data_IF_628220511247
#
_entry.id   IF_628220511247
#
_cell.length_a   1.000
_cell.length_b   1.000
_cell.length_c   1.000
_cell.angle_alpha   90.00
_cell.angle_beta   90.00
_cell.angle_gamma   90.00
#
_symmetry.space_group_name_H-M   'P 1'
#
loop_
_entity.id
_entity.type
_entity.pdbx_description
1 polymer ?
#
# COMPACT_ATOMS: atom_id res chain seq x y z
N UNK A 1 -15.68 -8.72 -5.46
CA UNK A 1 -15.70 -7.47 -4.06
C UNK A 1 -14.13 -7.97 -4.42
N UNK A 2 -13.36 -6.84 -4.64
CA UNK A 2 -11.80 -6.76 -4.52
C UNK A 2 -11.38 -6.95 -3.37
N UNK A 3 -10.60 -7.30 -2.78
CA UNK A 3 -10.16 -7.64 -1.33
C UNK A 3 -8.48 -6.49 -1.39
N UNK A 4 -8.62 -5.82 -0.40
CA UNK A 4 -7.75 -5.16 -0.45
C UNK A 4 -6.82 -5.46 1.06
N UNK A 5 -5.58 -5.47 0.55
CA UNK A 5 -4.70 -6.36 1.86
C UNK A 5 -3.89 -5.55 2.35
N UNK A 6 -3.04 -4.90 3.78
CA UNK A 6 -2.22 -4.15 4.18
C UNK A 6 -0.50 -4.46 3.88
N UNK A 7 0.32 -4.31 3.64
CA UNK A 7 1.67 -4.45 4.04
C UNK A 7 2.50 -3.10 4.69
N UNK A 8 3.37 -3.42 6.00
CA UNK A 8 3.38 -2.83 6.65
C UNK A 8 5.05 -2.52 6.34
N UNK A 9 5.38 -1.55 6.63
CA UNK A 9 7.23 -0.99 6.08
C UNK A 9 7.96 -2.00 7.10
N UNK A 10 8.59 -2.75 7.43
CA UNK A 10 9.71 -3.67 7.90
C UNK A 10 10.50 -3.02 8.86
N UNK A 11 10.98 -1.69 8.67
CA UNK A 11 11.67 -0.44 9.70
C UNK A 11 10.77 0.60 10.74
N UNK A 12 11.32 1.57 10.75
CA UNK A 12 11.07 2.63 11.88
C UNK A 12 10.04 3.32 11.55
N UNK A 13 9.95 3.39 9.98
CA UNK A 13 9.02 4.67 9.53
C UNK A 13 7.84 4.35 9.64
N UNK A 14 6.88 3.58 10.51
CA UNK A 14 5.40 3.26 10.80
C UNK A 14 4.62 4.10 9.33
N UNK A 15 4.77 3.50 8.16
CA UNK A 15 4.20 3.09 7.39
C UNK A 15 3.81 2.11 6.72
N UNK A 16 2.52 2.27 5.82
CA UNK A 16 1.71 0.76 5.06
C UNK A 16 1.70 0.92 3.77
N UNK A 17 1.84 0.09 3.32
CA UNK A 17 1.19 0.03 1.80
C UNK A 17 0.08 -1.31 1.48
N UNK A 18 -0.52 -0.22 0.91
CA UNK A 18 -2.10 -1.09 0.38
C UNK A 18 -1.93 -2.10 -1.04
N UNK A 19 -2.28 -3.15 -1.47
CA UNK A 19 -2.45 -4.37 -2.49
C UNK A 19 -3.50 -4.58 -2.64
N UNK A 20 -3.74 -5.37 -3.85
CA UNK A 20 -4.87 -6.48 -4.32
C UNK A 20 -4.33 -7.29 -4.71
N UNK A 21 -4.85 -8.97 -4.45
CA UNK A 21 -4.32 -9.81 -5.36
C UNK A 21 -5.18 -9.49 -6.33
N UNK A 22 -4.11 -10.11 -7.57
CA UNK A 22 -4.67 -10.10 -9.34
C UNK A 22 -4.40 -8.43 -9.76
N UNK A 23 -4.19 -8.42 -11.43
CA UNK A 23 -3.74 -6.93 -12.05
C UNK A 23 -5.43 -6.78 -12.29
N UNK A 24 -5.97 -5.86 -11.24
CA UNK A 24 -7.24 -5.54 -11.44
C UNK A 24 -7.16 -3.85 -11.87
N UNK A 25 -8.37 -3.44 -12.33
CA UNK A 25 -8.25 -2.51 -13.11
C UNK A 25 -8.85 -0.46 -12.84
N UNK A 26 -7.47 0.13 -12.77
CA UNK A 26 -7.27 1.17 -11.91
C UNK A 26 -8.49 1.71 -10.82
N UNK A 27 -9.72 2.06 -11.59
CA UNK A 27 -11.05 2.53 -11.00
C UNK A 27 -11.48 1.49 -9.65
N UNK A 28 -11.58 0.24 -10.35
CA UNK A 28 -11.90 -0.79 -9.03
C UNK A 28 -10.58 -0.64 -8.00
N UNK A 29 -9.65 -0.70 -8.57
CA UNK A 29 -8.75 -0.92 -7.09
C UNK A 29 -8.92 0.37 -6.28
N UNK A 30 -8.83 1.20 -7.15
CA UNK A 30 -8.77 2.72 -6.41
C UNK A 30 -10.02 3.21 -5.36
N UNK A 31 -11.27 2.77 -5.82
CA UNK A 31 -12.59 2.92 -5.18
C UNK A 31 -12.68 1.80 -4.18
N UNK A 32 -11.79 0.30 -4.34
CA UNK A 32 -11.79 -0.60 -3.11
C UNK A 32 -11.17 0.12 -2.21
N UNK A 33 -9.54 0.47 -2.05
CA UNK A 33 -8.77 1.34 -1.24
C UNK A 33 -9.65 2.79 -0.60
N UNK A 34 -10.33 3.54 -1.35
CA UNK A 34 -11.41 4.17 -0.43
C UNK A 34 -12.37 3.64 0.11
N UNK A 35 -12.84 2.89 -0.23
CA UNK A 35 -14.00 2.21 0.73
C UNK A 35 -13.18 1.64 1.93
N UNK A 36 -12.12 0.84 1.64
CA UNK A 36 -11.17 0.51 3.33
C UNK A 36 -10.89 1.59 3.78
N UNK A 37 -10.41 2.75 3.26
CA UNK A 37 -10.05 3.64 3.88
C UNK A 37 -11.23 4.34 4.96
N UNK A 38 -11.85 4.76 4.34
CA UNK A 38 -13.38 5.47 4.82
C UNK A 38 -13.78 4.17 6.13
N UNK A 39 -14.03 2.99 5.56
CA UNK A 39 -14.13 1.97 6.88
C UNK A 39 -13.66 1.67 8.02
N UNK A 40 -11.88 2.02 7.96
CA UNK A 40 -11.27 2.19 9.12
C UNK A 40 -10.69 3.16 9.92
N UNK A 41 -11.78 3.92 9.78
CA UNK A 41 -11.45 5.51 9.60
C UNK A 41 -10.78 6.17 9.16
N UNK A 42 -9.91 6.09 8.43
CA UNK A 42 -9.07 7.00 7.78
C UNK A 42 -9.29 8.05 7.47
N UNK A 43 -10.11 9.05 7.59
CA UNK A 43 -10.44 10.51 6.60
C UNK A 43 -9.44 11.48 7.31
N UNK A 44 -8.00 11.38 8.13
CA UNK A 44 -7.02 11.90 7.50
C UNK A 44 -6.00 11.92 6.24
N UNK A 45 -6.54 11.07 5.99
CA UNK A 45 -5.96 10.18 4.31
C UNK A 45 -6.75 11.53 2.85
N UNK A 46 -6.70 12.39 2.53
CA UNK A 46 -7.12 13.09 1.51
C UNK A 46 -7.08 12.00 0.30
N UNK A 47 -8.51 12.03 -0.38
CA UNK A 47 -8.82 11.43 -1.23
C UNK A 47 -8.19 11.91 -2.27
N UNK A 48 -7.79 13.23 -2.39
CA UNK A 48 -6.66 13.22 -3.81
C UNK A 48 -5.31 12.88 -3.45
N UNK A 49 -4.79 12.14 -2.72
CA UNK A 49 -3.37 11.53 -2.48
C UNK A 49 -3.97 10.20 -3.13
N UNK A 50 -5.21 9.66 -2.27
CA UNK A 50 -5.05 8.28 -3.32
C UNK A 50 -5.56 8.08 -4.57
N UNK A 51 -6.31 8.87 -5.44
CA UNK A 51 -6.43 9.53 -6.51
C UNK A 51 -5.18 9.76 -7.45
N UNK A 52 -4.03 10.17 -7.11
CA UNK A 52 -2.99 10.72 -7.87
C UNK A 52 -1.68 9.71 -7.73
N UNK A 53 -2.32 8.75 -6.83
CA UNK A 53 -1.34 8.21 -6.08
C UNK A 53 -0.90 6.87 -7.48
N UNK A 54 0.65 6.64 -7.98
CA UNK A 54 0.22 5.36 -8.37
C UNK A 54 0.26 3.95 -8.41
N UNK A 55 -0.24 3.31 -9.62
CA UNK A 55 -0.93 2.36 -9.19
C UNK A 55 0.12 1.16 -9.81
N UNK A 56 0.42 0.30 -9.60
CA UNK A 56 1.27 -1.02 -10.30
C UNK A 56 1.11 -2.08 -10.46
N UNK A 57 1.02 -2.48 -11.40
CA UNK A 57 0.95 -4.22 -11.78
C UNK A 57 1.87 -4.41 -11.61
N UNK A 58 2.26 -5.56 -10.46
CA UNK A 58 3.17 -6.66 -9.87
C UNK A 58 3.05 -7.80 -9.95
N UNK A 59 4.48 -8.67 -9.96
CA UNK A 59 4.47 -9.99 -9.19
C UNK A 59 4.55 -9.85 -7.86
N UNK A 60 4.61 -10.89 -6.81
CA UNK A 60 4.56 -10.98 -5.50
C UNK A 60 5.08 -11.94 -5.24
N UNK A 61 5.97 -12.13 -4.15
CA UNK A 61 6.28 -13.50 -3.60
C UNK A 61 6.60 -12.85 -2.26
N UNK A 62 6.21 -14.40 -1.34
CA UNK A 62 6.95 -13.98 -0.08
C UNK A 62 7.98 -14.50 -0.04
N UNK A 63 9.17 -13.95 0.89
CA UNK A 63 10.52 -14.93 0.77
C UNK A 63 10.89 -14.10 2.42
N UNK A 64 11.65 -15.34 2.56
CA UNK A 64 12.62 -15.35 4.05
C UNK A 64 13.08 -13.95 4.08
N UNK A 65 13.08 -13.27 5.56
CA UNK A 65 14.15 -12.11 5.61
C UNK A 65 14.70 -12.47 7.04
N UNK A 66 16.02 -12.41 7.14
CA UNK A 66 16.59 -12.93 7.84
C UNK A 66 17.46 -11.66 8.68
N UNK A 67 17.26 -11.59 9.73
CA UNK A 67 18.23 -10.74 10.49
C UNK A 67 16.72 -9.07 11.03
N UNK A 68 15.42 -9.05 10.02
CA UNK A 68 14.68 -8.14 10.93
C UNK A 68 14.08 -8.48 12.34
N UNK A 69 14.01 -7.28 13.18
CA UNK A 69 12.87 -7.62 14.49
C UNK A 69 11.91 -7.76 14.56
N UNK A 70 11.08 -7.32 13.35
CA UNK A 70 9.64 -7.00 12.98
C UNK A 70 8.92 -8.34 12.33
N UNK A 71 9.88 -8.87 11.31
CA UNK A 71 9.01 -10.55 10.72
C UNK A 71 10.24 -11.26 9.99
N UNK A 72 10.13 -12.17 9.93
CA UNK A 72 10.74 -13.51 9.33
C UNK A 72 10.98 -13.70 8.13
N UNK A 73 9.39 -12.99 7.14
CA UNK A 73 9.41 -12.77 6.00
C UNK A 73 9.28 -11.12 5.67
N UNK A 74 9.36 -11.04 4.46
CA UNK A 74 8.51 -10.02 3.44
C UNK A 74 8.25 -10.53 2.07
N UNK A 75 7.57 -9.31 1.61
CA UNK A 75 7.19 -9.02 0.49
C UNK A 75 8.00 -8.68 -0.31
N UNK A 76 8.50 -9.46 -1.75
CA UNK A 76 9.09 -8.99 -2.71
C UNK A 76 8.45 -8.92 -3.58
N UNK A 77 8.36 -7.65 -4.89
CA UNK A 77 7.47 -7.25 -5.56
C UNK A 77 8.46 -7.27 -6.97
N UNK A 78 7.86 -7.55 -8.12
CA UNK A 78 8.81 -8.21 -9.47
C UNK A 78 7.70 -8.03 -10.55
N UNK A 79 8.32 -6.96 -11.71
CA UNK A 79 7.88 -6.31 -12.55
C UNK A 79 7.57 -8.05 -13.21
N UNK A 80 8.22 -8.93 -13.68
CA UNK A 80 8.27 -9.86 -13.97
C UNK A 80 7.87 -11.04 -13.41
N UNK A 81 7.08 -11.96 -13.84
CA UNK A 81 6.44 -13.46 -13.22
C UNK A 81 7.73 -14.17 -12.74
N UNK A 82 8.19 -14.64 -11.89
CA UNK A 82 8.84 -15.64 -11.12
C UNK A 82 8.10 -16.53 -10.53
N UNK A 83 8.79 -18.06 -10.34
CA UNK A 83 8.46 -19.30 -9.57
C UNK A 83 7.64 -18.22 -8.10
N UNK A 84 6.46 -19.04 -8.21
CA UNK A 84 5.90 -18.45 -6.66
C UNK A 84 5.46 -17.16 -6.58
N UNK A 85 5.64 -16.46 -7.66
CA UNK A 85 5.02 -14.92 -7.94
C UNK A 85 3.60 -15.05 -7.87
N UNK A 86 2.84 -14.20 -7.31
CA UNK A 86 1.08 -13.79 -7.72
C UNK A 86 1.23 -12.77 -7.99
N UNK A 87 0.40 -12.54 -8.91
CA UNK A 87 0.05 -11.05 -9.78
C UNK A 87 -0.39 -10.08 -8.78
N UNK A 88 -0.47 -9.28 -8.45
CA UNK A 88 -0.94 -8.07 -7.36
C UNK A 88 -1.08 -6.47 -8.13
N UNK A 89 -2.04 -5.66 -7.78
CA UNK A 89 -2.04 -4.39 -7.79
C UNK A 89 -1.80 -4.01 -6.88
N UNK A 90 -0.79 -3.23 -7.05
CA UNK A 90 0.26 -1.97 -5.70
C UNK A 90 -0.20 -0.40 -5.98
N UNK A 91 -0.94 0.27 -4.51
CA UNK A 91 -0.47 1.13 -4.74
C UNK A 91 0.60 1.66 -4.47
N UNK A 92 1.95 2.03 -5.21
CA UNK A 92 3.33 2.05 -5.47
C UNK A 92 3.09 3.82 -4.83
N UNK A 93 2.82 3.87 -3.30
CA UNK A 93 3.07 4.95 -2.58
C UNK A 93 2.66 4.42 -1.05
N UNK A 94 3.47 4.69 0.03
CA UNK A 94 3.28 4.47 1.44
C UNK A 94 2.67 5.29 1.95
N UNK A 95 1.48 5.03 2.54
CA UNK A 95 0.86 5.82 3.67
C UNK A 95 1.58 5.52 5.04
N UNK A 96 1.22 6.79 5.57
CA UNK A 96 1.18 7.00 7.40
C UNK A 96 0.39 5.44 7.77
N UNK A 97 1.27 5.02 9.02
CA UNK A 97 0.16 3.89 9.49
C UNK A 97 0.08 4.66 10.56
N UNK A 98 0.08 5.57 11.76
CA UNK A 98 -0.12 7.13 12.57
C UNK A 98 0.27 8.15 11.90
N UNK A 99 -1.07 9.23 11.59
CA UNK A 99 -0.75 10.23 11.41
C UNK A 99 -0.29 10.99 12.67
N UNK A 100 1.22 11.28 12.29
CA UNK A 100 1.86 11.88 13.40
C UNK A 100 1.45 13.49 13.30
N UNK A 101 0.84 13.78 14.11
CA UNK A 101 -0.28 15.36 14.15
C UNK A 101 0.98 16.89 13.22
N UNK A 102 0.49 16.43 11.98
CA UNK A 102 0.79 17.32 10.88
C UNK A 102 -0.19 17.79 10.13
N UNK A 103 -0.44 18.79 9.93
CA UNK A 103 -2.03 18.86 9.25
C UNK A 103 -1.05 19.17 7.89
N UNK A 104 -1.93 18.50 7.35
CA UNK A 104 -1.10 18.61 5.48
C UNK A 104 -1.50 20.41 5.36
N UNK A 105 -2.36 20.72 6.02
CA UNK A 105 -2.81 22.11 5.64
C UNK A 105 -1.34 23.38 5.50
N UNK A 106 -0.51 22.61 6.33
CA UNK A 106 1.12 23.13 6.04
C UNK A 106 2.04 23.60 5.48
N UNK A 107 1.26 22.92 4.20
CA UNK A 107 2.04 23.06 2.95
C UNK A 107 1.64 23.73 1.74
N UNK A 108 0.40 24.48 1.95
CA UNK A 108 0.29 25.49 0.91
C UNK A 108 0.24 26.95 1.38
N UNK A 109 1.87 27.11 2.14
CA UNK A 109 2.42 28.71 2.07
C UNK A 109 4.19 28.65 2.16
N UNK A 110 4.07 28.28 0.81
CA UNK A 110 5.28 28.95 0.36
C UNK A 110 5.14 29.80 -1.25
#
# INVERSE_FOLDING_TARGET
MIEVEESIALDDSGQMQLWARGHVPWGEFVHAVMALLRDGQRSDIPEWVIVQAPVRHLYQRQIPRRGSAVSDTQFLHQETPGQGATPVTVLDFWLPLHPTMTPWASMDRT
#
